data_IF_450614433052
#
_entry.id   IF_450614433052
#
_cell.length_a   1.000
_cell.length_b   1.000
_cell.length_c   1.000
_cell.angle_alpha   90.00
_cell.angle_beta   90.00
_cell.angle_gamma   90.00
#
_symmetry.space_group_name_H-M   'P 1'
#
loop_
_entity.id
_entity.type
_entity.pdbx_description
1 polymer ?
#
# COMPACT_ATOMS: atom_id res chain seq x y z
N UNK A 1 -9.62 -5.23 -19.87
CA UNK A 1 -8.64 -3.80 -19.91
C UNK A 1 -8.58 -3.52 -18.42
N UNK A 2 -7.12 -2.90 -18.46
CA UNK A 2 -6.31 -2.96 -17.38
C UNK A 2 -6.50 -1.14 -17.30
N UNK A 3 -7.20 -0.67 -16.68
CA UNK A 3 -7.30 0.95 -16.18
C UNK A 3 -7.02 1.29 -14.76
N UNK A 4 -6.15 1.87 -14.16
CA UNK A 4 -5.03 1.55 -13.35
C UNK A 4 -6.30 2.41 -12.67
N UNK A 5 -6.54 3.82 -13.06
CA UNK A 5 -7.25 4.40 -11.86
C UNK A 5 -8.62 3.68 -11.25
N UNK A 6 -9.21 2.75 -12.18
CA UNK A 6 -10.17 2.07 -11.52
C UNK A 6 -10.22 1.25 -10.54
N UNK A 7 -8.79 1.07 -9.82
CA UNK A 7 -8.27 0.34 -9.49
C UNK A 7 -8.07 0.44 -7.56
N UNK A 8 -8.79 0.19 -6.60
CA UNK A 8 -8.04 0.33 -5.43
C UNK A 8 -6.97 -0.26 -5.10
N UNK A 9 -5.96 0.44 -4.28
CA UNK A 9 -4.66 -0.12 -4.11
C UNK A 9 -4.15 -0.94 -2.94
N UNK A 10 -4.05 -1.73 -2.54
CA UNK A 10 -3.06 -2.20 -1.16
C UNK A 10 -2.06 -2.67 -0.79
N UNK A 11 -1.30 -2.46 0.28
CA UNK A 11 -0.03 -3.05 0.56
C UNK A 11 0.06 -3.79 1.53
N UNK A 12 0.83 -4.85 1.60
CA UNK A 12 0.68 -5.81 2.46
C UNK A 12 2.29 -6.08 2.96
N UNK A 13 2.74 -6.74 3.48
CA UNK A 13 3.92 -7.14 3.87
C UNK A 13 4.01 -8.46 4.45
N UNK A 14 4.96 -9.67 4.39
CA UNK A 14 5.10 -10.62 4.84
C UNK A 14 6.38 -10.68 5.54
N UNK A 15 6.52 -11.02 6.93
CA UNK A 15 7.62 -11.04 7.30
C UNK A 15 8.49 -12.63 7.30
N UNK A 16 9.70 -13.18 7.24
CA UNK A 16 9.97 -14.83 6.78
C UNK A 16 9.36 -15.27 7.80
N UNK A 17 8.49 -16.48 7.08
CA UNK A 17 7.76 -17.71 7.98
C UNK A 17 6.02 -16.60 8.58
N UNK A 18 5.95 -15.80 8.31
CA UNK A 18 5.00 -15.29 8.82
C UNK A 18 3.27 -15.21 8.20
N UNK A 19 2.56 -14.35 8.80
CA UNK A 19 1.46 -14.31 8.03
C UNK A 19 1.30 -12.72 7.07
N UNK A 20 0.41 -12.41 6.06
CA UNK A 20 0.72 -11.35 5.36
C UNK A 20 -0.27 -10.33 6.59
N UNK A 21 0.64 -9.35 6.74
CA UNK A 21 -0.17 -7.97 7.41
C UNK A 21 -0.30 -7.10 6.35
N UNK A 22 -1.49 -6.42 6.72
CA UNK A 22 -1.92 -5.59 5.94
C UNK A 22 -1.69 -3.93 6.77
N UNK A 23 -0.83 -3.43 5.20
CA UNK A 23 -0.23 -2.32 5.70
C UNK A 23 -1.14 -0.75 5.11
N UNK A 24 -1.33 -0.63 4.15
CA UNK A 24 -2.25 0.42 3.96
C UNK A 24 -3.20 0.30 2.64
N UNK A 25 -4.29 1.33 2.71
CA UNK A 25 -5.17 1.02 1.62
C UNK A 25 -5.15 2.25 0.80
N UNK A 26 -5.23 2.74 -0.20
CA UNK A 26 -5.84 4.05 -1.24
C UNK A 26 -7.15 3.92 -2.25
N UNK A 27 -7.83 4.66 -2.08
CA UNK A 27 -9.46 4.50 -2.57
C UNK A 27 -8.89 4.62 -4.53
N UNK A 28 -9.93 4.34 -4.59
CA UNK A 28 -10.29 4.58 -6.12
C UNK A 28 -11.27 5.82 -6.26
N UNK A 29 -11.28 6.72 -7.19
CA UNK A 29 -10.24 6.91 -8.66
C UNK A 29 -9.43 7.71 -8.17
N UNK A 30 -9.14 8.56 -7.13
CA UNK A 30 -8.50 9.63 -7.05
C UNK A 30 -7.43 9.59 -5.79
N UNK A 31 -7.79 8.81 -4.93
CA UNK A 31 -6.72 7.93 -3.83
C UNK A 31 -7.51 9.23 -2.73
N UNK A 32 -8.49 9.80 -2.99
CA UNK A 32 -8.60 10.71 -1.63
C UNK A 32 -8.72 9.80 -0.31
N UNK A 33 -9.40 8.82 0.22
CA UNK A 33 -9.42 8.17 1.20
C UNK A 33 -8.11 7.02 1.04
N UNK A 34 -7.54 7.57 2.55
CA UNK A 34 -6.46 6.62 2.61
C UNK A 34 -6.66 6.22 4.10
N UNK A 35 -6.06 4.97 4.38
CA UNK A 35 -5.74 4.14 5.58
C UNK A 35 -4.49 3.07 5.80
N UNK A 36 -4.38 3.10 7.25
CA UNK A 36 -3.00 2.86 7.52
C UNK A 36 -3.31 1.73 8.62
N UNK A 37 -2.50 0.69 8.50
CA UNK A 37 -2.12 -0.47 9.42
C UNK A 37 -1.57 0.07 10.66
N UNK A 38 -1.95 -0.22 12.00
CA UNK A 38 -1.29 0.22 13.22
C UNK A 38 -0.52 0.29 13.43
N UNK A 39 0.21 -0.74 13.05
CA UNK A 39 1.79 -1.15 12.97
C UNK A 39 3.02 0.15 12.19
N UNK A 40 2.50 0.82 10.92
CA UNK A 40 3.37 1.82 10.61
C UNK A 40 2.30 2.86 10.85
N UNK A 41 1.09 3.29 11.34
CA UNK A 41 0.88 4.70 11.19
C UNK A 41 1.57 5.70 11.54
N UNK A 42 1.61 6.96 10.92
CA UNK A 42 2.64 8.15 11.18
C UNK A 42 3.81 7.91 11.05
N UNK A 43 3.97 6.17 10.18
CA UNK A 43 5.88 6.16 9.72
C UNK A 43 5.30 6.09 7.71
N UNK A 44 3.95 5.54 7.83
CA UNK A 44 3.91 5.09 6.20
C UNK A 44 3.16 6.63 6.17
N UNK A 45 3.77 6.63 4.44
CA UNK A 45 3.01 7.61 3.24
C UNK A 45 2.47 7.09 2.00
N UNK A 46 1.07 6.74 1.62
CA UNK A 46 1.08 6.26 0.42
C UNK A 46 0.26 7.43 -0.53
N UNK A 47 0.83 7.08 -1.86
CA UNK A 47 0.31 7.79 -3.18
C UNK A 47 0.66 7.34 -4.49
N UNK A 48 -0.35 7.79 -5.18
CA UNK A 48 -0.58 7.16 -6.43
C UNK A 48 -0.54 8.23 -7.71
N UNK A 49 -0.21 8.38 -8.81
CA UNK A 49 -0.11 8.52 -9.81
C UNK A 49 -0.71 7.79 -11.19
N UNK A 50 -1.76 8.48 -11.24
CA UNK A 50 -2.50 7.83 -12.35
C UNK A 50 -2.43 7.86 -13.84
N UNK A 51 -1.72 9.20 -13.91
CA UNK A 51 -0.93 9.49 -15.29
C UNK A 51 0.18 8.38 -15.57
N UNK A 52 1.06 7.52 -14.77
CA UNK A 52 2.32 6.58 -14.83
C UNK A 52 1.69 5.61 -14.43
N UNK A 53 0.48 4.93 -14.14
CA UNK A 53 0.19 3.71 -13.35
C UNK A 53 0.87 3.16 -12.65
N UNK A 54 1.35 4.49 -11.67
CA UNK A 54 2.22 4.16 -10.29
C UNK A 54 1.35 4.38 -9.37
N UNK A 55 2.16 3.46 -8.08
CA UNK A 55 1.46 3.67 -6.44
C UNK A 55 3.18 3.52 -5.75
N UNK A 56 2.82 4.14 -4.93
CA UNK A 56 4.27 4.40 -3.50
C UNK A 56 3.84 4.11 -2.65
N UNK A 57 4.39 3.26 -1.85
CA UNK A 57 5.00 3.32 -0.27
C UNK A 57 6.08 3.57 0.29
N UNK A 58 5.91 5.02 1.15
CA UNK A 58 7.28 5.81 2.19
C UNK A 58 7.14 5.02 3.22
N UNK A 59 8.35 4.27 3.70
CA UNK A 59 7.59 4.12 5.22
C UNK A 59 9.39 4.67 5.62
N UNK A 60 9.12 5.59 6.58
CA UNK A 60 10.30 6.39 7.39
C UNK A 60 9.94 6.95 9.07
N UNK A 61 10.44 6.62 9.93
CA UNK A 61 11.27 5.93 9.94
C UNK A 61 11.54 4.23 9.55
N UNK A 62 12.25 3.63 9.28
CA UNK A 62 12.31 1.85 8.92
C UNK A 62 12.68 1.63 10.61
N UNK A 63 12.15 0.58 11.10
CA UNK A 63 12.20 -0.48 12.35
C UNK A 63 12.87 -1.62 11.91
N UNK A 64 13.34 -2.62 12.92
CA UNK A 64 13.94 -3.94 12.31
C UNK A 64 12.70 -5.22 11.92
N UNK A 65 11.30 -5.18 12.55
CA UNK A 65 10.04 -5.33 11.97
C UNK A 65 9.65 -5.25 11.09
N UNK A 66 10.28 -4.16 10.44
CA UNK A 66 9.78 -3.65 8.72
C UNK A 66 10.20 -4.37 7.78
N UNK A 67 11.29 -5.15 8.31
CA UNK A 67 12.13 -6.29 7.24
C UNK A 67 11.18 -7.63 6.69
N UNK A 68 10.80 -7.47 5.89
CA UNK A 68 9.55 -8.30 5.27
C UNK A 68 9.38 -8.21 3.26
N UNK A 69 9.00 -9.02 2.86
CA UNK A 69 8.60 -9.15 1.86
C UNK A 69 7.35 -7.88 1.32
N UNK A 70 7.40 -7.20 0.50
CA UNK A 70 6.44 -6.51 0.38
C UNK A 70 5.30 -6.67 -1.16
N UNK A 71 4.29 -6.27 -0.90
CA UNK A 71 3.30 -6.73 -2.11
C UNK A 71 2.52 -5.86 -2.14
N UNK A 72 2.32 -5.17 -3.21
CA UNK A 72 1.17 -4.01 -4.19
C UNK A 72 0.22 -5.50 -4.59
N UNK A 73 -0.96 -5.13 -4.14
CA UNK A 73 -2.59 -5.77 -4.31
C UNK A 73 -3.34 -4.66 -5.26
N UNK A 74 -4.24 -5.31 -6.08
CA UNK A 74 -5.45 -4.39 -6.61
C UNK A 74 -6.77 -5.05 -6.86
N UNK A 75 -7.73 -4.32 -6.33
CA UNK A 75 -9.17 -4.58 -6.50
C UNK A 75 -10.01 -3.86 -7.65
N UNK A 76 -10.86 -4.04 -8.23
CA UNK A 76 -11.30 -3.47 -9.15
C UNK A 76 -12.50 -2.62 -8.43
N UNK A 77 -12.59 -1.12 -8.58
CA UNK A 77 -13.59 -0.62 -7.84
C UNK A 77 -15.22 -0.84 -8.50
#
# INVERSE_FOLDING_TARGET
GFTFKDYYIYWYRQAPGGRLDWISFISYPTGSTKDYGAAVKGRAKISRDNSRSEAYLSLRPLQPQDSAWYFCAVTRG
#
